data_IF_377181445701
#
_entry.id   IF_377181445701
#
_cell.length_a   1.000
_cell.length_b   1.000
_cell.length_c   1.000
_cell.angle_alpha   90.00
_cell.angle_beta   90.00
_cell.angle_gamma   90.00
#
_symmetry.space_group_name_H-M   'P 1'
#
loop_
_entity.id
_entity.type
_entity.pdbx_description
1 polymer ?
#
# COMPACT_ATOMS: atom_id res chain seq x y z
N UNK A 1 -27.21 35.68 -33.63
CA UNK A 1 -26.98 34.41 -33.09
C UNK A 1 -25.52 34.15 -32.23
N UNK A 2 -25.41 33.62 -31.01
CA UNK A 2 -24.48 33.75 -29.69
C UNK A 2 -23.20 32.21 -30.16
N UNK A 3 -22.31 32.46 -31.03
CA UNK A 3 -21.50 31.51 -31.58
C UNK A 3 -20.69 30.98 -30.53
N UNK A 4 -20.86 29.68 -29.35
CA UNK A 4 -20.41 29.00 -28.50
C UNK A 4 -18.66 28.42 -29.16
N UNK A 5 -17.90 29.12 -28.44
CA UNK A 5 -16.33 28.31 -28.74
C UNK A 5 -16.59 27.31 -27.52
N UNK A 6 -15.38 26.18 -27.69
CA UNK A 6 -15.15 24.97 -27.45
C UNK A 6 -14.35 25.46 -26.17
N UNK A 7 -14.41 24.53 -25.15
CA UNK A 7 -13.74 25.00 -24.02
C UNK A 7 -11.85 24.04 -24.66
N UNK A 8 -11.09 24.18 -23.86
CA UNK A 8 -9.67 23.99 -24.16
C UNK A 8 -9.53 22.17 -23.42
N UNK A 9 -9.23 21.71 -24.35
CA UNK A 9 -9.23 20.31 -23.46
C UNK A 9 -8.08 20.35 -22.60
N UNK A 10 -8.30 19.92 -21.66
CA UNK A 10 -7.29 19.30 -20.55
C UNK A 10 -6.28 18.07 -21.41
N UNK A 11 -4.68 18.82 -21.01
CA UNK A 11 -4.20 17.92 -21.82
C UNK A 11 -3.21 16.78 -20.02
N UNK A 12 -3.74 15.81 -20.75
CA UNK A 12 -3.35 14.28 -20.00
C UNK A 12 -1.89 14.31 -19.28
N UNK A 13 -1.12 15.15 -20.36
CA UNK A 13 0.46 14.70 -20.14
C UNK A 13 1.41 15.68 -18.91
N UNK A 14 0.67 16.33 -18.10
CA UNK A 14 1.38 16.84 -16.98
C UNK A 14 1.21 15.96 -15.90
N UNK A 15 1.40 14.54 -15.74
CA UNK A 15 1.68 14.11 -14.91
C UNK A 15 2.42 14.45 -13.25
N UNK A 16 2.49 15.23 -12.62
CA UNK A 16 3.33 15.39 -11.54
C UNK A 16 2.88 13.90 -10.45
N UNK A 17 4.21 13.82 -10.62
CA UNK A 17 4.66 12.42 -9.97
C UNK A 17 4.16 12.63 -8.33
N UNK A 18 3.22 12.12 -8.00
CA UNK A 18 2.79 11.81 -6.42
C UNK A 18 3.69 11.50 -5.84
N UNK A 19 4.64 11.87 -4.99
CA UNK A 19 5.40 11.23 -4.11
C UNK A 19 4.62 11.23 -2.65
N UNK A 20 4.51 10.54 -2.26
CA UNK A 20 4.30 10.24 -0.53
C UNK A 20 5.66 10.22 0.36
N UNK A 21 5.05 11.71 0.36
CA UNK A 21 6.29 11.81 1.62
C UNK A 21 6.25 11.10 2.69
N UNK A 22 5.51 10.20 3.18
CA UNK A 22 5.44 9.71 4.17
C UNK A 22 5.95 8.37 4.15
N UNK A 23 6.17 7.57 3.46
CA UNK A 23 6.57 6.28 3.15
C UNK A 23 7.68 6.24 4.03
N UNK A 24 8.82 6.62 4.31
CA UNK A 24 10.02 6.72 5.32
C UNK A 24 9.60 6.39 6.59
N UNK A 25 8.57 7.39 7.18
CA UNK A 25 8.21 7.01 8.38
C UNK A 25 6.98 6.00 8.81
N UNK A 26 6.12 5.66 7.89
CA UNK A 26 5.26 4.27 7.69
C UNK A 26 5.48 3.04 8.75
N UNK A 27 5.03 2.72 9.60
CA UNK A 27 4.80 1.23 9.64
C UNK A 27 3.91 0.13 8.97
N UNK A 28 3.13 0.70 8.22
CA UNK A 28 2.37 -0.14 7.54
C UNK A 28 2.57 0.45 5.76
N UNK A 29 2.48 -0.64 5.07
CA UNK A 29 2.45 0.09 3.68
C UNK A 29 0.85 -0.81 2.96
N UNK A 30 0.19 -0.22 1.62
CA UNK A 30 -0.18 -0.88 1.25
C UNK A 30 0.44 -1.02 -0.92
N UNK A 31 0.53 -2.25 -1.25
CA UNK A 31 1.26 -2.88 -2.18
C UNK A 31 0.35 -3.42 -3.17
N UNK A 32 0.67 -1.98 -4.44
CA UNK A 32 0.45 -2.62 -5.75
C UNK A 32 0.42 -4.03 -6.25
N UNK A 33 -0.68 -5.05 -6.82
CA UNK A 33 -0.02 -6.23 -7.13
C UNK A 33 -0.58 -5.72 -9.22
N UNK A 34 0.59 -6.45 -9.60
CA UNK A 34 0.41 -6.42 -11.29
C UNK A 34 0.36 -7.28 -12.14
N UNK A 35 -0.18 -8.40 -11.41
CA UNK A 35 -0.62 -9.77 -11.93
C UNK A 35 -2.00 -9.65 -12.44
N UNK A 36 -2.12 -10.30 -14.01
CA UNK A 36 -3.39 -10.91 -14.43
C UNK A 36 -4.35 -11.17 -13.60
N UNK A 37 -4.97 -9.76 -12.93
CA UNK A 37 -6.30 -9.49 -11.80
C UNK A 37 -7.27 -10.26 -12.53
N UNK A 38 -8.18 -11.11 -12.05
CA UNK A 38 -9.43 -11.99 -11.69
C UNK A 38 -10.58 -10.43 -11.73
N UNK A 39 -11.93 -10.49 -12.73
CA UNK A 39 -12.78 -9.87 -12.61
C UNK A 39 -12.64 -8.94 -11.03
N UNK A 40 -13.48 -7.65 -10.50
CA UNK A 40 -13.52 -7.33 -9.71
C UNK A 40 -12.49 -7.20 -8.48
N UNK A 41 -10.92 -7.80 -8.95
CA UNK A 41 -9.76 -7.95 -8.01
C UNK A 41 -9.36 -6.73 -7.25
N UNK A 42 -9.36 -6.40 -6.54
CA UNK A 42 -8.39 -4.70 -6.38
C UNK A 42 -7.38 -4.35 -6.80
N UNK A 43 -6.71 -3.78 -7.32
CA UNK A 43 -5.14 -2.95 -7.55
C UNK A 43 -4.15 -3.26 -6.69
N UNK A 44 -4.62 -3.16 -5.36
CA UNK A 44 -4.21 -2.64 -3.75
C UNK A 44 -4.23 -3.89 -3.27
N UNK A 45 -3.29 -4.43 -2.26
CA UNK A 45 -3.56 -5.60 -1.57
C UNK A 45 -2.88 -5.35 -0.34
N UNK A 46 -3.93 -5.43 0.90
CA UNK A 46 -3.60 -5.31 2.25
C UNK A 46 -2.76 -4.24 2.85
N UNK A 47 -3.04 -3.46 4.27
CA UNK A 47 -1.80 -3.13 4.94
C UNK A 47 -0.64 -4.07 5.51
N UNK A 48 0.24 -3.74 4.70
CA UNK A 48 1.98 -4.84 5.39
C UNK A 48 2.51 -4.23 6.52
N UNK A 49 2.97 -5.31 7.27
CA UNK A 49 4.45 -4.64 8.33
C UNK A 49 5.34 -3.97 7.48
N UNK A 50 6.34 -3.00 7.21
CA UNK A 50 7.19 -2.49 7.00
C UNK A 50 8.18 -2.88 7.91
N UNK A 51 9.45 -4.04 7.62
CA UNK A 51 10.03 -4.38 8.37
C UNK A 51 10.71 -3.73 8.52
N UNK A 52 11.81 -3.61 7.04
CA UNK A 52 13.02 -2.23 7.25
C UNK A 52 12.64 -1.92 5.62
N UNK A 53 13.83 -0.35 5.58
CA UNK A 53 13.71 0.39 4.42
C UNK A 53 14.78 0.87 4.07
N UNK A 54 15.57 0.75 2.86
CA UNK A 54 16.45 1.78 2.18
C UNK A 54 15.46 2.84 1.25
N UNK A 55 16.15 3.96 0.76
CA UNK A 55 15.34 4.92 -0.45
C UNK A 55 14.12 4.42 -1.17
N UNK A 56 14.66 3.73 -1.53
CA UNK A 56 14.08 2.91 -2.97
C UNK A 56 13.69 1.69 -3.29
N UNK A 57 13.56 0.82 -1.81
CA UNK A 57 13.18 -0.79 -1.76
C UNK A 57 13.01 -0.85 -0.01
N UNK A 58 12.30 -1.21 -0.34
CA UNK A 58 11.34 -2.08 1.61
C UNK A 58 11.17 -3.18 1.56
N UNK A 59 11.40 -3.89 2.37
CA UNK A 59 10.89 -5.25 2.93
C UNK A 59 9.89 -5.55 3.85
N UNK A 60 8.98 -6.35 3.27
CA UNK A 60 7.47 -5.78 4.00
C UNK A 60 6.99 -7.65 4.33
N UNK A 61 6.39 -7.83 5.50
CA UNK A 61 5.80 -8.93 5.77
C UNK A 61 4.50 -9.37 4.78
N UNK A 62 4.67 -9.69 4.01
CA UNK A 62 3.73 -10.81 3.19
C UNK A 62 3.53 -12.12 3.32
N UNK A 63 2.20 -12.80 4.05
CA UNK A 63 2.00 -13.57 4.03
C UNK A 63 3.22 -14.57 4.81
N UNK A 64 3.58 -14.35 6.16
CA UNK A 64 4.36 -14.62 6.56
C UNK A 64 6.13 -14.86 6.26
N UNK A 65 6.02 -14.37 4.97
CA UNK A 65 7.33 -14.27 4.23
C UNK A 65 7.69 -12.43 4.19
N UNK A 66 9.08 -12.32 4.38
CA UNK A 66 9.69 -11.11 3.79
C UNK A 66 9.65 -10.88 1.97
N UNK A 67 9.45 -9.76 1.90
CA UNK A 67 9.16 -9.41 0.31
C UNK A 67 9.99 -8.24 -0.13
N UNK A 68 10.62 -8.33 -0.58
CA UNK A 68 11.10 -6.72 -1.15
C UNK A 68 10.49 -6.09 -2.30
N UNK A 69 10.52 -4.84 -2.42
CA UNK A 69 9.35 -4.26 -3.03
C UNK A 69 9.90 -2.59 -3.33
N UNK A 70 9.70 -2.04 -4.16
CA UNK A 70 10.56 -0.90 -5.07
C UNK A 70 9.01 0.01 -4.26
N UNK A 71 9.73 1.36 -3.93
CA UNK A 71 8.80 2.18 -3.47
C UNK A 71 7.44 2.85 -4.33
N UNK A 72 8.00 2.34 -5.73
CA UNK A 72 6.64 2.84 -6.60
C UNK A 72 5.61 2.00 -6.92
N UNK A 73 5.57 0.97 -5.94
CA UNK A 73 4.25 -0.21 -6.20
C UNK A 73 3.39 0.26 -4.40
N UNK A 74 4.06 1.29 -3.61
CA UNK A 74 3.98 1.04 -2.41
C UNK A 74 2.98 2.48 -2.01
N UNK A 75 2.00 2.02 -0.89
CA UNK A 75 1.79 3.68 -1.09
C UNK A 75 1.39 3.27 1.19
N UNK A 76 1.04 4.35 1.59
CA UNK A 76 1.45 4.42 2.81
C UNK A 76 0.11 4.02 3.46
N UNK A 77 0.04 2.99 4.45
CA UNK A 77 -1.17 2.84 5.22
C UNK A 77 -1.42 3.33 6.42
N UNK A 78 -2.31 4.45 6.94
CA UNK A 78 -2.73 4.81 8.04
C UNK A 78 -3.70 4.22 8.98
N UNK A 79 -3.23 3.31 9.45
CA UNK A 79 -4.05 2.43 10.54
C UNK A 79 -4.35 2.75 12.27
N UNK A 80 -5.75 3.18 12.54
CA UNK A 80 -6.05 3.57 14.01
C UNK A 80 -5.18 2.58 14.76
N UNK A 81 -4.43 3.22 15.82
CA UNK A 81 -3.36 2.39 16.69
C UNK A 81 -4.32 1.68 17.68
N UNK A 82 -5.94 1.82 17.55
CA UNK A 82 -6.89 0.71 18.35
C UNK A 82 -6.78 -0.53 17.77
N UNK A 83 -6.20 -0.71 16.22
CA UNK A 83 -6.21 -1.88 15.56
C UNK A 83 -4.50 -2.76 15.52
N UNK A 84 -3.88 -1.59 16.21
CA UNK A 84 -2.14 -2.41 16.41
C UNK A 84 -1.98 -3.39 17.40
N UNK A 85 -3.17 -3.41 17.99
CA UNK A 85 -2.87 -4.02 19.64
C UNK A 85 -3.43 -5.25 19.20
N UNK A 86 -5.35 -5.11 18.49
CA UNK A 86 -5.56 -6.77 18.33
C UNK A 86 -4.86 -7.40 17.59
N UNK A 87 -4.42 -7.41 16.59
CA UNK A 87 -3.40 -8.06 15.38
C UNK A 87 -2.54 -8.82 16.30
N UNK A 88 -2.01 -8.04 16.88
CA UNK A 88 -0.76 -8.79 18.24
C UNK A 88 -1.32 -9.79 19.13
N UNK A 89 -2.17 -9.13 19.59
CA UNK A 89 -3.11 -10.36 20.60
C UNK A 89 -3.61 -11.84 19.90
N UNK A 90 -3.89 -11.57 18.40
CA UNK A 90 -4.68 -12.46 17.76
C UNK A 90 -3.49 -13.51 17.64
N UNK A 91 -2.15 -12.86 16.91
CA UNK A 91 -0.74 -13.51 16.51
C UNK A 91 -0.31 -14.25 17.70
N UNK A 92 -0.35 -13.46 19.08
CA UNK A 92 -0.18 -14.48 20.17
C UNK A 92 -1.11 -15.87 20.77
N UNK A 93 -2.35 -15.40 20.66
CA UNK A 93 -3.11 -16.52 20.73
C UNK A 93 -3.06 -18.02 19.51
N UNK A 94 -2.67 -17.03 18.37
CA UNK A 94 -2.51 -18.52 17.45
C UNK A 94 -1.15 -19.29 17.78
N UNK A 95 0.14 -18.74 18.24
CA UNK A 95 1.20 -19.83 18.77
C UNK A 95 0.89 -20.27 19.77
N UNK A 96 0.30 -19.88 20.90
CA UNK A 96 -0.15 -20.44 21.78
C UNK A 96 -1.12 -21.90 21.85
N UNK A 97 -1.70 -22.06 20.63
CA UNK A 97 -2.60 -22.83 20.36
C UNK A 97 -1.92 -23.93 19.19
N UNK A 98 -0.68 -23.93 19.56
CA UNK A 98 0.04 -24.62 18.63
C UNK A 98 1.36 -25.44 19.61
N UNK A 99 1.13 -25.14 20.65
CA UNK A 99 2.40 -25.69 21.10
C UNK A 99 1.58 -26.82 22.86
N UNK A 100 -0.28 -27.42 22.68
CA UNK A 100 -0.82 -27.53 23.54
C UNK A 100 -1.53 -29.07 22.33
#
# INVERSE_FOLDING_TARGET
MQRLSHPTTRHHGQHTIFETLDLTTCCHVILRTYTLRKGLQPPYEGPYKVVDHLEKVFWILRHGKEVSVSIDRLKPAYIPKELEDIRVEVNVKKEVLLET
#
